data_IF_922879792300
#
_entry.id   IF_922879792300
#
_cell.length_a   1.000
_cell.length_b   1.000
_cell.length_c   1.000
_cell.angle_alpha   90.00
_cell.angle_beta   90.00
_cell.angle_gamma   90.00
#
_symmetry.space_group_name_H-M   'P 1'
#
loop_
_entity.id
_entity.type
_entity.pdbx_description
1 polymer ?
#
# COMPACT_ATOMS: atom_id res chain seq x y z
N UNK A 1 1.87 9.99 -12.96
CA UNK A 1 1.66 9.00 -13.16
C UNK A 1 2.23 7.89 -12.63
N UNK A 2 1.73 7.33 -10.97
CA UNK A 2 2.01 6.67 -10.36
C UNK A 2 1.39 5.40 -9.68
N UNK A 3 -0.23 5.74 -9.94
CA UNK A 3 -1.45 4.74 -9.96
C UNK A 3 -0.89 3.18 -10.15
N UNK A 4 -0.09 3.03 -11.40
CA UNK A 4 -0.18 1.42 -11.76
C UNK A 4 0.94 1.18 -10.99
N UNK A 5 2.32 1.93 -10.82
CA UNK A 5 2.85 1.18 -9.42
C UNK A 5 2.29 0.77 -7.87
N UNK A 6 1.10 1.70 -7.87
CA UNK A 6 0.96 1.41 -6.21
C UNK A 6 0.00 -0.35 -6.28
N UNK A 7 -0.83 -0.23 -7.85
CA UNK A 7 -0.81 -1.32 -7.94
C UNK A 7 -0.86 -2.52 -7.71
N UNK A 8 0.64 -2.60 -8.92
CA UNK A 8 1.08 -3.60 -8.68
C UNK A 8 2.09 -3.87 -7.24
N UNK A 9 2.22 -3.01 -6.38
CA UNK A 9 2.79 -2.73 -5.34
C UNK A 9 1.39 -3.82 -4.14
N UNK A 10 0.47 -3.48 -4.38
CA UNK A 10 -0.83 -4.24 -3.42
C UNK A 10 -0.75 -5.57 -4.16
N UNK A 11 -1.06 -5.99 -5.02
CA UNK A 11 -0.88 -7.33 -5.97
C UNK A 11 0.55 -8.35 -5.30
N UNK A 12 1.47 -7.26 -5.17
CA UNK A 12 2.66 -8.39 -4.54
C UNK A 12 2.78 -8.58 -3.37
N UNK A 13 2.13 -7.74 -2.47
CA UNK A 13 2.60 -7.66 -0.94
C UNK A 13 0.90 -8.72 -0.62
N UNK A 14 0.04 -8.95 -1.06
CA UNK A 14 -0.95 -9.63 -0.96
C UNK A 14 -0.99 -11.35 -1.22
N UNK A 15 -0.63 -12.49 -0.73
CA UNK A 15 -0.42 -13.89 -0.77
C UNK A 15 -1.48 -14.51 -1.57
N UNK A 16 -1.89 -14.73 -2.80
CA UNK A 16 -3.38 -15.29 -3.40
C UNK A 16 -4.12 -13.87 -4.27
N UNK A 17 -4.81 -14.36 -5.20
CA UNK A 17 -5.32 -14.16 -6.03
C UNK A 17 -6.84 -13.48 -5.92
N UNK A 18 -7.36 -13.90 -5.03
CA UNK A 18 -8.58 -13.50 -4.44
C UNK A 18 -8.03 -12.34 -3.72
N UNK A 19 -7.52 -12.47 -2.69
CA UNK A 19 -7.12 -11.50 -1.55
C UNK A 19 -7.03 -10.28 -2.42
N UNK A 20 -5.65 -10.46 -3.24
CA UNK A 20 -5.40 -8.88 -3.68
C UNK A 20 -6.55 -7.94 -5.08
N UNK A 21 -6.84 -9.19 -5.40
CA UNK A 21 -8.48 -8.65 -6.04
C UNK A 21 -9.60 -7.76 -5.22
N UNK A 22 -9.35 -8.06 -3.93
CA UNK A 22 -10.27 -7.59 -3.33
C UNK A 22 -10.00 -5.88 -2.64
N UNK A 23 -8.51 -6.50 -2.39
CA UNK A 23 -8.26 -5.23 -1.68
C UNK A 23 -7.72 -4.29 -2.99
N UNK A 24 -7.09 -4.48 -4.44
CA UNK A 24 -7.33 -3.59 -5.52
C UNK A 24 -8.52 -2.87 -5.38
N UNK A 25 -9.71 -3.89 -5.52
CA UNK A 25 -11.01 -3.67 -5.19
C UNK A 25 -11.79 -2.39 -4.82
N UNK A 26 -11.25 -2.51 -3.17
CA UNK A 26 -11.20 -1.38 -2.15
C UNK A 26 -10.73 -0.07 -2.38
N UNK A 27 -9.42 -0.33 -2.69
CA UNK A 27 -8.36 0.62 -2.98
C UNK A 27 -8.75 1.93 -3.68
N UNK A 28 -9.17 1.04 -4.99
CA UNK A 28 -10.10 1.68 -6.38
C UNK A 28 -10.88 2.65 -5.87
N UNK A 29 -11.87 1.93 -4.90
CA UNK A 29 -13.32 2.62 -4.17
C UNK A 29 -12.92 3.93 -3.06
N UNK A 30 -11.79 3.71 -2.86
CA UNK A 30 -11.74 4.86 -1.57
C UNK A 30 -11.26 5.98 -2.95
N UNK A 31 -10.20 5.51 -3.86
CA UNK A 31 -9.43 6.61 -4.51
C UNK A 31 -10.46 7.24 -5.41
N UNK A 32 -11.62 6.50 -5.59
CA UNK A 32 -12.92 7.42 -6.54
C UNK A 32 -13.55 8.68 -5.48
N UNK A 33 -13.55 8.08 -4.45
CA UNK A 33 -14.33 9.13 -2.94
C UNK A 33 -13.71 10.08 -3.03
N UNK A 34 -12.19 10.00 -2.48
CA UNK A 34 -11.34 10.92 -2.35
C UNK A 34 -11.33 12.13 -3.37
N UNK A 35 -11.13 11.56 -4.98
CA UNK A 35 -11.31 12.28 -6.29
C UNK A 35 -12.39 13.46 -5.75
N UNK A 36 -13.83 12.63 -5.50
CA UNK A 36 -15.02 13.53 -5.10
C UNK A 36 -14.80 14.76 -4.77
N UNK A 37 -13.77 14.17 -2.91
CA UNK A 37 -14.02 14.80 -1.79
C UNK A 37 -12.98 15.97 -2.49
N UNK A 38 -12.18 16.09 -2.92
CA UNK A 38 -10.93 16.99 -3.57
C UNK A 38 -11.36 18.00 -3.82
N UNK A 39 -12.28 17.50 -4.78
CA UNK A 39 -13.04 18.72 -5.77
C UNK A 39 -14.10 20.42 -4.85
N UNK A 40 -13.71 19.94 -3.72
CA UNK A 40 -14.48 20.81 -2.82
C UNK A 40 -13.56 21.07 -1.45
N UNK A 41 -12.20 20.99 -2.16
CA UNK A 41 -10.90 21.38 -0.84
C UNK A 41 -10.73 22.80 -1.21
N UNK A 42 -11.08 23.90 -2.35
CA UNK A 42 -10.55 25.04 -2.55
C UNK A 42 -11.84 25.75 -2.70
N UNK A 43 -12.82 26.52 -1.42
CA UNK A 43 -13.94 27.26 -1.46
C UNK A 43 -13.12 28.69 -2.21
N UNK A 44 -13.69 29.57 -2.83
CA UNK A 44 -13.48 30.51 -3.49
C UNK A 44 -13.83 31.80 -2.31
N UNK A 45 -14.22 31.27 -1.12
CA UNK A 45 -13.99 32.30 0.16
C UNK A 45 -12.80 32.25 0.38
N UNK A 46 -11.71 31.72 0.56
CA UNK A 46 -10.35 31.40 0.93
C UNK A 46 -9.33 32.64 -0.27
N UNK A 47 -9.59 32.84 -1.19
CA UNK A 47 -8.67 33.38 -1.68
C UNK A 47 -8.09 34.97 -0.98
N UNK A 48 -7.20 35.35 -1.36
CA UNK A 48 -6.21 35.16 -2.70
C UNK A 48 -4.97 33.96 -1.94
N UNK A 49 -5.00 33.79 -1.07
CA UNK A 49 -3.68 32.69 -0.24
C UNK A 49 -4.09 30.79 -0.36
N UNK A 50 -5.53 30.82 0.01
CA UNK A 50 -5.96 29.32 -0.10
C UNK A 50 -5.31 28.31 0.78
N UNK A 51 -4.96 29.19 2.16
CA UNK A 51 -4.13 28.62 3.50
C UNK A 51 -4.32 27.32 3.39
N UNK A 52 -5.56 26.62 3.37
CA UNK A 52 -6.42 25.68 4.62
C UNK A 52 -6.68 24.49 3.30
N UNK A 53 -6.97 24.76 2.28
CA UNK A 53 -6.33 23.85 0.86
C UNK A 53 -5.08 23.06 0.60
N UNK A 54 -4.00 24.65 0.56
CA UNK A 54 -2.73 23.74 1.10
C UNK A 54 -2.15 23.24 1.83
N UNK A 55 -2.71 23.52 3.14
CA UNK A 55 -2.72 22.61 4.58
C UNK A 55 -3.10 21.35 4.64
N UNK A 56 -4.28 21.37 3.92
CA UNK A 56 -5.28 19.68 3.76
C UNK A 56 -4.75 18.81 3.26
N UNK A 57 -4.16 19.25 2.01
CA UNK A 57 -3.74 18.27 1.25
C UNK A 57 -2.00 17.98 1.05
N UNK A 58 -0.89 18.98 1.89
CA UNK A 58 0.05 18.81 2.30
C UNK A 58 0.02 17.76 3.24
N UNK A 59 -0.91 18.09 4.44
CA UNK A 59 -1.40 16.73 5.49
C UNK A 59 -1.12 15.50 5.38
N UNK A 60 -1.75 15.43 3.66
CA UNK A 60 -3.08 14.13 3.35
C UNK A 60 -1.50 13.73 2.96
N UNK A 61 -0.80 14.18 2.42
CA UNK A 61 0.53 13.83 1.25
C UNK A 61 1.57 13.42 1.98
N UNK A 62 1.82 14.17 3.41
CA UNK A 62 2.77 13.68 4.80
C UNK A 62 2.27 12.65 4.73
N UNK A 63 1.22 12.57 5.86
CA UNK A 63 0.34 11.26 6.09
C UNK A 63 0.53 10.22 5.78
N UNK A 64 0.27 9.87 3.70
CA UNK A 64 0.66 9.14 2.87
C UNK A 64 2.31 8.54 2.97
N UNK A 65 3.06 9.64 2.86
CA UNK A 65 4.75 9.72 2.77
C UNK A 65 4.97 8.75 4.27
N UNK A 66 4.51 8.88 5.50
CA UNK A 66 4.51 8.31 6.58
C UNK A 66 3.91 6.83 6.87
N UNK A 67 3.25 6.91 6.16
CA UNK A 67 2.15 4.97 6.01
C UNK A 67 2.92 4.15 5.18
N UNK A 68 3.63 5.09 4.41
CA UNK A 68 4.45 4.01 3.46
C UNK A 68 5.67 3.64 4.43
N UNK A 69 6.11 4.50 4.67
CA UNK A 69 7.81 4.54 5.77
C UNK A 69 7.69 3.60 6.47
N UNK A 70 6.10 3.33 7.51
CA UNK A 70 5.96 2.60 8.14
C UNK A 70 5.53 1.22 8.12
N UNK A 71 4.66 0.74 6.65
CA UNK A 71 4.84 -0.06 5.75
C UNK A 71 6.21 -1.16 5.57
N UNK A 72 7.08 0.39 4.63
CA UNK A 72 8.45 -0.48 4.53
C UNK A 72 9.09 -0.65 5.60
N UNK A 73 9.52 -0.44 7.12
CA UNK A 73 9.84 -0.65 7.95
C UNK A 73 9.11 -2.25 8.76
N UNK A 74 7.73 -2.08 8.37
CA UNK A 74 7.60 -3.05 9.02
C UNK A 74 7.59 -4.24 8.30
N UNK A 75 7.36 -4.74 7.00
CA UNK A 75 7.39 -5.74 5.69
C UNK A 75 8.95 -5.92 6.38
N UNK A 76 10.18 -4.91 6.42
CA UNK A 76 11.48 -5.42 6.64
C UNK A 76 11.88 -6.13 7.77
N UNK A 77 11.18 -5.67 9.13
CA UNK A 77 10.68 -6.33 10.06
C UNK A 77 10.17 -7.96 10.43
N UNK A 78 9.19 -8.12 9.76
CA UNK A 78 8.75 -9.15 9.18
C UNK A 78 9.59 -10.34 8.25
N UNK A 79 10.57 -9.49 7.69
CA UNK A 79 11.01 -10.18 6.72
C UNK A 79 12.11 -10.85 7.80
N UNK A 80 12.86 -10.08 8.29
CA UNK A 80 14.37 -10.49 9.24
C UNK A 80 13.47 -11.49 10.51
N UNK A 81 12.19 -11.14 10.96
CA UNK A 81 11.82 -12.04 11.89
C UNK A 81 12.25 -13.38 11.09
N UNK A 82 11.24 -13.36 9.91
CA UNK A 82 11.44 -14.73 9.10
C UNK A 82 12.48 -15.46 9.19
N UNK A 83 13.33 -14.73 8.55
CA UNK A 83 14.83 -15.18 8.08
C UNK A 83 15.51 -15.36 9.64
N UNK A 84 15.20 -15.41 10.59
CA UNK A 84 15.89 -15.69 12.03
C UNK A 84 14.95 -16.71 12.18
N UNK A 85 13.64 -17.09 11.93
CA UNK A 85 12.96 -18.64 12.31
C UNK A 85 13.31 -19.91 11.46
N UNK A 86 13.46 -19.03 9.99
CA UNK A 86 13.16 -20.13 9.36
C UNK A 86 14.50 -20.49 8.28
N UNK A 87 15.65 -19.54 8.41
CA UNK A 87 16.36 -19.92 7.23
C UNK A 87 16.20 -19.00 6.18
N UNK A 88 17.22 -18.52 5.43
CA UNK A 88 17.03 -17.97 4.03
C UNK A 88 16.53 -19.08 2.98
N UNK A 89 15.60 -19.09 2.51
CA UNK A 89 15.06 -19.98 1.50
C UNK A 89 15.86 -20.35 0.20
N UNK A 90 15.85 -21.09 -0.54
CA UNK A 90 16.56 -21.63 -1.68
C UNK A 90 15.42 -20.96 -2.56
N UNK A 91 16.73 -20.10 -3.50
CA UNK A 91 15.80 -19.90 -4.94
C UNK A 91 15.07 -20.55 -5.30
N UNK A 92 14.18 -20.00 -5.73
CA UNK A 92 13.24 -20.84 -6.41
C UNK A 92 13.13 -21.91 -6.87
N UNK A 93 12.20 -22.03 -5.48
CA UNK A 93 11.27 -23.37 -5.26
C UNK A 93 9.72 -23.02 -5.77
N UNK A 94 8.35 -23.11 -6.53
CA UNK A 94 7.20 -22.88 -6.51
C UNK A 94 6.76 -22.53 -5.43
N UNK A 95 6.59 -21.73 -5.09
CA UNK A 95 5.57 -21.26 -3.84
C UNK A 95 3.88 -21.29 -4.34
N UNK A 96 3.07 -22.73 -4.08
CA UNK A 96 1.69 -22.86 -4.20
C UNK A 96 1.19 -21.74 -2.97
N UNK A 97 0.74 -20.68 -3.90
CA UNK A 97 -0.28 -19.45 -3.89
C UNK A 97 -1.66 -19.66 -3.51
N UNK A 98 -2.06 -21.02 -3.00
CA UNK A 98 -3.61 -21.39 -2.59
C UNK A 98 -3.69 -20.73 -1.30
N UNK A 99 -4.92 -21.15 -0.96
CA UNK A 99 -6.10 -20.30 0.17
C UNK A 99 -5.37 -20.09 1.51
N UNK A 100 -4.04 -20.60 1.64
CA UNK A 100 -3.00 -20.27 3.17
C UNK A 100 -1.68 -20.02 2.62
N UNK A 101 -1.46 -19.59 1.28
CA UNK A 101 -0.15 -18.54 0.56
C UNK A 101 0.12 -17.74 2.39
N UNK A 102 0.15 -17.32 3.12
CA UNK A 102 0.11 -16.21 3.61
C UNK A 102 1.19 -17.01 5.07
N UNK A 103 0.86 -18.73 4.74
CA UNK A 103 1.85 -19.35 5.74
C UNK A 103 2.66 -20.19 5.59
N UNK A 104 2.92 -20.30 3.99
CA UNK A 104 3.79 -20.88 3.34
C UNK A 104 5.28 -20.52 3.80
N UNK A 105 6.22 -21.22 4.22
CA UNK A 105 7.50 -20.59 5.09
C UNK A 105 8.21 -20.04 4.59
N UNK A 106 8.36 -20.18 2.80
CA UNK A 106 8.91 -19.57 1.88
C UNK A 106 8.48 -18.38 1.56
N UNK A 107 7.44 -18.10 1.75
CA UNK A 107 7.24 -16.51 1.45
C UNK A 107 7.28 -15.47 1.70
N UNK A 108 7.70 -14.66 0.49
CA UNK A 108 8.69 -13.51 1.10
C UNK A 108 8.27 -12.25 0.60
N UNK A 109 7.88 -10.88 1.68
CA UNK A 109 7.81 -9.73 0.68
C UNK A 109 8.41 -9.14 0.14
N UNK A 110 7.57 -8.93 -1.25
CA UNK A 110 8.89 -7.94 -2.16
C UNK A 110 8.53 -6.36 -1.89
N UNK A 111 9.72 -5.76 -1.35
CA UNK A 111 9.98 -4.30 -0.61
C UNK A 111 10.79 -3.83 -1.78
#
# INVERSE_FOLDING_TARGET
MAFPIVLTWITSTFAGDTKAGVGLGIVIAVTHAVGVAASNIYPKTDAPYYLMGNAVSSSLVFLTALSAVIMSVMLYRENRHRDRRFGRPEADVPIDMGGDADKAQDYRYEI
#
